data_IF_247559884810
#
_entry.id   IF_247559884810
#
_cell.length_a   1.000
_cell.length_b   1.000
_cell.length_c   1.000
_cell.angle_alpha   90.00
_cell.angle_beta   90.00
_cell.angle_gamma   90.00
#
_symmetry.space_group_name_H-M   'P 1'
#
loop_
_entity.id
_entity.type
_entity.pdbx_description
1 polymer ?
#
# COMPACT_ATOMS: atom_id res chain seq x y z
N UNK A 1 -11.96 -16.04 5.38
CA UNK A 1 -11.62 -16.87 4.69
C UNK A 1 -11.66 -16.13 2.89
N UNK A 2 -10.94 -15.55 2.58
CA UNK A 2 -10.97 -14.56 1.29
C UNK A 2 -10.86 -16.28 -0.02
N UNK A 3 -11.87 -16.04 -1.06
CA UNK A 3 -11.96 -16.65 -2.16
C UNK A 3 -11.74 -15.24 -3.08
N UNK A 4 -10.94 -15.27 -4.09
CA UNK A 4 -10.90 -14.54 -5.17
C UNK A 4 -11.04 -12.97 -5.37
N UNK A 5 -10.64 -11.92 -4.64
CA UNK A 5 -10.16 -10.63 -5.38
C UNK A 5 -11.59 -9.68 -4.83
N UNK A 6 -12.73 -10.17 -3.93
CA UNK A 6 -13.25 -9.39 -3.68
C UNK A 6 -13.68 -8.65 -2.94
N UNK A 7 -13.78 -7.54 -2.46
CA UNK A 7 -13.77 -6.57 -1.56
C UNK A 7 -15.24 -7.15 -1.05
N UNK A 8 -14.69 -7.02 0.23
CA UNK A 8 -15.69 -7.33 1.16
C UNK A 8 -16.52 -6.01 1.96
N UNK A 9 -17.86 -5.50 1.25
CA UNK A 9 -18.94 -4.54 2.20
C UNK A 9 -19.63 -4.87 2.80
N UNK A 10 -19.60 -3.94 4.11
CA UNK A 10 -20.50 -4.03 4.73
C UNK A 10 -21.51 -2.89 4.62
N UNK A 11 -22.65 -3.26 4.09
CA UNK A 11 -23.71 -2.12 4.29
C UNK A 11 -25.00 -3.01 4.18
N UNK A 12 -26.35 -1.62 4.10
CA UNK A 12 -27.26 -2.16 5.12
C UNK A 12 -28.29 -1.99 3.44
N UNK A 13 -28.91 -2.99 3.07
CA UNK A 13 -29.85 -2.64 1.68
C UNK A 13 -31.10 -1.96 1.71
N UNK A 14 -31.05 -1.01 1.30
CA UNK A 14 -32.47 0.01 1.31
C UNK A 14 -33.54 -0.67 0.11
N UNK A 15 -34.55 -1.30 0.55
CA UNK A 15 -35.33 -2.02 0.12
C UNK A 15 -36.59 -1.47 -0.88
N UNK A 16 -36.40 -0.10 -0.60
CA UNK A 16 -37.41 0.69 -1.28
C UNK A 16 -36.82 1.58 -2.35
N UNK A 17 -35.35 1.60 -2.17
CA UNK A 17 -34.94 2.40 -3.69
C UNK A 17 -34.15 1.52 -3.90
N UNK A 18 -34.04 0.52 -3.89
CA UNK A 18 -33.19 -0.81 -4.53
C UNK A 18 -31.87 -0.49 -4.51
N UNK A 19 -31.42 0.00 -3.38
CA UNK A 19 -30.02 0.52 -2.77
C UNK A 19 -28.79 -0.42 -1.64
N UNK A 20 -27.93 0.01 -1.84
CA UNK A 20 -27.09 0.09 -0.79
C UNK A 20 -26.77 1.09 -0.17
N UNK A 21 -27.01 1.30 1.36
CA UNK A 21 -26.62 2.77 2.44
C UNK A 21 -25.27 2.27 3.48
N UNK A 22 -25.10 3.17 3.56
CA UNK A 22 -23.79 3.46 4.73
C UNK A 22 -23.01 2.07 4.37
N UNK A 23 -22.34 2.10 2.71
CA UNK A 23 -20.96 1.46 2.53
C UNK A 23 -20.09 1.41 2.96
N UNK A 24 -19.71 0.89 4.36
CA UNK A 24 -18.26 1.06 4.45
C UNK A 24 -17.70 -0.15 4.55
N UNK A 25 -15.94 -0.20 3.66
CA UNK A 25 -15.56 -1.19 3.27
C UNK A 25 -14.88 -1.59 4.94
N UNK A 26 -14.35 -3.24 4.34
CA UNK A 26 -14.58 -3.87 5.88
C UNK A 26 -12.70 -3.24 6.06
N UNK A 27 -12.04 -2.58 6.51
CA UNK A 27 -10.65 -1.92 6.49
C UNK A 27 -10.66 -2.39 8.39
N UNK A 28 -9.25 -3.16 8.14
CA UNK A 28 -8.03 -3.23 9.25
C UNK A 28 -7.68 -2.14 8.69
N UNK A 29 -7.72 -1.13 9.82
CA UNK A 29 -6.80 0.09 9.53
C UNK A 29 -5.32 -0.60 9.84
N UNK A 30 -4.65 -0.60 9.13
CA UNK A 30 -3.08 -1.03 9.24
C UNK A 30 -2.57 0.98 9.23
N UNK A 31 -1.73 1.33 9.98
CA UNK A 31 -1.45 2.19 10.28
C UNK A 31 -0.64 3.05 9.13
N UNK A 32 -0.69 3.23 7.91
CA UNK A 32 -0.09 3.20 6.65
C UNK A 32 0.40 4.69 6.69
N UNK A 33 -0.15 5.71 7.58
CA UNK A 33 0.65 7.08 7.63
C UNK A 33 1.82 6.87 9.22
N UNK A 34 1.80 5.79 9.88
CA UNK A 34 3.06 5.38 10.62
C UNK A 34 3.79 4.93 9.46
N UNK A 35 3.54 3.38 8.71
CA UNK A 35 4.27 2.93 8.01
C UNK A 35 5.19 4.33 6.64
N UNK A 36 4.51 4.58 6.33
CA UNK A 36 5.11 6.02 5.59
C UNK A 36 5.97 6.64 6.35
N UNK A 37 5.76 7.18 7.61
CA UNK A 37 6.85 8.12 8.05
C UNK A 37 7.89 7.17 8.58
N UNK A 38 7.81 5.83 8.92
CA UNK A 38 9.25 4.90 8.95
C UNK A 38 9.95 4.98 7.71
N UNK A 39 9.31 4.91 6.97
CA UNK A 39 9.99 4.72 5.46
C UNK A 39 10.76 6.01 5.30
N UNK A 40 10.21 7.06 4.91
CA UNK A 40 10.68 8.14 5.35
C UNK A 40 11.89 8.64 6.23
N UNK A 41 12.14 8.39 7.51
CA UNK A 41 12.96 8.36 8.52
C UNK A 41 14.14 7.45 7.60
N UNK A 42 13.68 6.79 7.38
CA UNK A 42 14.35 5.29 6.71
C UNK A 42 15.05 5.80 5.57
N UNK A 43 15.16 7.57 4.73
CA UNK A 43 15.71 7.83 3.94
C UNK A 43 14.59 7.32 1.76
N UNK A 44 13.47 7.32 2.42
CA UNK A 44 13.05 6.97 1.81
C UNK A 44 12.24 8.45 0.96
N UNK A 45 12.04 9.23 0.05
CA UNK A 45 11.18 10.35 -0.39
C UNK A 45 9.60 9.70 -0.07
N UNK A 46 9.13 10.80 -0.08
CA UNK A 46 7.74 11.03 0.22
C UNK A 46 6.90 9.51 -1.07
N UNK A 47 7.35 9.82 -2.17
CA UNK A 47 7.30 9.31 -2.99
C UNK A 47 7.01 8.57 -3.59
N UNK A 48 8.80 7.75 -3.15
CA UNK A 48 9.01 6.13 -2.94
C UNK A 48 8.16 5.54 -1.70
N UNK A 49 8.47 6.19 -0.39
CA UNK A 49 7.64 5.68 0.46
C UNK A 49 5.86 5.25 0.21
N UNK A 50 5.19 5.98 -0.21
CA UNK A 50 3.35 6.21 -0.98
C UNK A 50 3.78 4.79 -1.82
N UNK A 51 4.41 5.26 -2.81
CA UNK A 51 4.00 4.13 -3.63
C UNK A 51 4.75 2.58 -3.64
N UNK A 52 5.95 2.70 -2.42
CA UNK A 52 6.30 0.88 -1.80
C UNK A 52 5.00 0.54 -1.13
N UNK A 53 4.49 1.23 0.02
CA UNK A 53 3.46 0.80 0.62
C UNK A 53 2.16 0.82 0.23
N UNK A 54 1.30 1.46 -1.34
CA UNK A 54 0.60 1.23 -2.08
C UNK A 54 0.24 -0.09 -2.67
N UNK A 55 1.86 -0.25 -3.76
CA UNK A 55 1.81 -1.21 -4.49
C UNK A 55 2.18 -2.74 -4.43
N UNK A 56 3.26 -2.60 -3.28
CA UNK A 56 4.76 -3.68 -2.50
C UNK A 56 3.85 -4.31 -1.38
N UNK A 57 3.20 -3.49 -0.27
CA UNK A 57 2.99 -3.65 1.53
C UNK A 57 1.49 -3.92 0.82
N UNK A 58 0.80 -3.12 1.09
CA UNK A 58 -0.55 -3.45 0.62
C UNK A 58 -1.32 -4.47 -0.30
N UNK A 59 -1.10 -4.10 -1.76
CA UNK A 59 -0.91 -4.99 -2.65
C UNK A 59 -1.90 -4.63 -3.27
N UNK A 60 -2.47 -3.42 -3.02
CA UNK A 60 -4.01 -2.81 -3.34
C UNK A 60 -4.26 -2.71 -4.44
N UNK A 61 -2.98 -2.01 -5.22
CA UNK A 61 -3.27 -1.52 -6.72
C UNK A 61 -2.03 -2.49 -7.45
N UNK A 62 -2.06 -2.97 -8.75
CA UNK A 62 -0.86 -3.09 -9.67
C UNK A 62 -0.35 -1.38 -9.78
N UNK A 63 0.72 -1.44 -10.06
CA UNK A 63 1.69 -0.15 -10.32
C UNK A 63 0.96 0.72 -11.44
N UNK A 64 0.57 -0.04 -12.54
CA UNK A 64 -0.11 0.20 -13.58
C UNK A 64 -1.80 1.32 -13.10
N UNK A 65 -2.27 0.63 -11.94
CA UNK A 65 -3.90 1.44 -11.80
C UNK A 65 -3.15 2.16 -10.65
N UNK A 66 -2.47 1.96 -9.77
CA UNK A 66 -1.45 2.91 -8.74
C UNK A 66 -1.48 4.39 -10.09
N UNK A 67 -0.59 3.98 -10.95
CA UNK A 67 -0.33 4.80 -11.71
C UNK A 67 -1.41 6.46 -12.77
N UNK A 68 -2.25 5.50 -12.91
CA UNK A 68 -3.70 5.91 -13.43
C UNK A 68 -4.53 6.59 -12.39
N UNK A 69 -4.55 6.41 -11.03
CA UNK A 69 -4.85 7.23 -10.55
C UNK A 69 -4.26 8.40 -9.99
N UNK A 70 -2.85 8.41 -9.81
CA UNK A 70 -2.24 9.54 -9.96
C UNK A 70 -1.99 10.16 -10.89
N UNK A 71 -2.54 9.86 -12.25
CA UNK A 71 -2.37 10.84 -12.96
C UNK A 71 -1.14 10.71 -13.96
N UNK A 72 0.13 9.86 -13.35
CA UNK A 72 1.17 9.25 -13.66
C UNK A 72 1.63 8.24 -14.35
N UNK A 73 2.84 8.37 -15.19
CA UNK A 73 3.13 7.04 -15.86
C UNK A 73 3.75 6.05 -15.20
N UNK A 74 3.18 4.16 -15.37
CA UNK A 74 3.71 3.48 -14.95
C UNK A 74 5.39 3.15 -14.54
N UNK A 75 5.77 3.71 -15.23
CA UNK A 75 7.66 3.98 -15.11
C UNK A 75 7.68 5.05 -14.32
N UNK A 76 7.19 5.63 -13.80
CA UNK A 76 7.24 6.94 -12.93
C UNK A 76 7.55 5.95 -11.46
N UNK A 77 6.30 5.37 -11.77
CA UNK A 77 5.91 4.31 -10.20
C UNK A 77 6.72 3.34 -9.83
N UNK A 78 7.29 3.05 -11.00
CA UNK A 78 8.22 1.77 -11.04
C UNK A 78 9.61 2.29 -10.63
N UNK A 79 9.86 3.52 -10.81
CA UNK A 79 10.93 3.85 -10.67
C UNK A 79 11.31 4.97 -9.37
N UNK A 80 10.20 4.73 -8.78
CA UNK A 80 9.70 5.00 -6.67
C UNK A 80 9.74 3.76 -6.26
N UNK A 81 9.55 2.66 -6.74
CA UNK A 81 9.30 1.50 -5.76
C UNK A 81 10.71 0.90 -5.72
N UNK A 82 11.42 0.58 -7.04
CA UNK A 82 12.38 0.21 -7.01
C UNK A 82 13.75 0.80 -6.25
N UNK A 83 14.41 1.58 -6.13
CA UNK A 83 14.93 2.40 -4.81
C UNK A 83 14.40 2.19 -3.58
N UNK A 84 13.02 2.30 -3.51
CA UNK A 84 12.54 1.84 -1.80
C UNK A 84 12.67 0.33 -1.37
N UNK A 85 12.48 -0.62 -2.63
CA UNK A 85 12.96 -1.92 -2.75
C UNK A 85 14.16 -2.14 -2.01
N UNK A 86 15.44 -1.08 -2.47
CA UNK A 86 16.86 -1.45 -2.32
C UNK A 86 17.26 -0.79 -0.93
N UNK A 87 16.65 -0.12 -0.92
CA UNK A 87 16.80 0.86 0.70
C UNK A 87 16.59 -0.07 1.76
N UNK A 88 15.50 -0.68 1.87
CA UNK A 88 14.76 -1.91 2.58
C UNK A 88 15.36 -3.27 2.29
N UNK A 89 15.89 -3.60 1.33
CA UNK A 89 17.19 -4.75 1.98
C UNK A 89 17.89 -5.16 2.10
N UNK A 90 18.70 -3.33 1.81
CA UNK A 90 20.00 -2.86 2.51
C UNK A 90 20.11 -3.03 3.75
N UNK A 91 18.56 -2.25 4.38
CA UNK A 91 18.22 -2.14 5.87
C UNK A 91 18.45 -3.47 6.74
N UNK A 92 17.62 -4.62 5.72
CA UNK A 92 17.57 -6.17 6.29
C UNK A 92 18.49 -6.46 6.95
N UNK A 93 19.86 -6.62 5.45
CA UNK A 93 21.27 -7.00 5.54
C UNK A 93 21.79 -6.31 6.78
N UNK A 94 22.23 -4.87 6.88
CA UNK A 94 22.27 -4.68 7.96
C UNK A 94 22.20 -4.89 9.60
N UNK A 95 20.89 -5.11 9.63
CA UNK A 95 20.25 -5.62 10.94
C UNK A 95 20.74 -7.29 10.95
N UNK A 96 20.41 -8.13 10.63
CA UNK A 96 20.89 -9.41 10.12
C UNK A 96 22.41 -9.25 10.56
N UNK A 97 22.76 -8.81 10.39
CA UNK A 97 24.71 -9.06 10.25
C UNK A 97 25.04 -8.31 12.04
N UNK A 98 24.06 -7.33 12.26
CA UNK A 98 24.38 -6.55 13.65
C UNK A 98 24.26 -7.43 15.01
N UNK A 99 23.34 -8.47 14.96
CA UNK A 99 22.74 -9.40 15.94
C UNK A 99 23.90 -10.23 16.08
N UNK A 100 25.31 -10.44 15.86
CA UNK A 100 26.01 -11.34 16.29
C UNK A 100 26.84 -10.67 16.98
N UNK A 101 26.29 -10.70 18.63
CA UNK A 101 27.10 -10.08 20.02
C UNK A 101 27.09 -10.70 20.98
#
# INVERSE_FOLDING_TARGET
>A
MEQNGAVQMFASYDREQHRFQDVELAWEEQEFLERIAELVAGDCSLHEAVDWTVVEEAERYTGAQWADIRGVTADAVRSNVNPAREKLLAEEDRESSGGAL
#
